data_IF_578966534764
#
_entry.id   IF_578966534764
#
_cell.length_a   1.000
_cell.length_b   1.000
_cell.length_c   1.000
_cell.angle_alpha   90.00
_cell.angle_beta   90.00
_cell.angle_gamma   90.00
#
_symmetry.space_group_name_H-M   'P 1'
#
loop_
_entity.id
_entity.type
_entity.pdbx_description
1 polymer ?
#
# COMPACT_ATOMS: atom_id res chain seq x y z
N UNK A 1 -52.25 9.50 3.85
CA UNK A 1 -50.64 9.75 4.09
C UNK A 1 -50.15 8.46 4.86
N UNK A 2 -48.74 8.10 4.35
CA UNK A 2 -48.42 6.72 4.26
C UNK A 2 -47.33 7.08 5.75
N UNK A 3 -47.63 6.84 6.76
CA UNK A 3 -46.56 6.54 7.73
C UNK A 3 -45.80 5.52 7.28
N UNK A 4 -44.39 5.06 6.32
CA UNK A 4 -43.79 3.64 6.14
C UNK A 4 -42.96 3.77 7.45
N UNK A 5 -42.96 2.93 8.11
CA UNK A 5 -42.51 2.03 9.12
C UNK A 5 -41.32 2.43 9.30
N UNK A 6 -40.04 3.46 9.38
CA UNK A 6 -38.85 3.78 9.58
C UNK A 6 -38.14 2.50 10.78
N UNK A 7 -38.92 1.52 10.87
CA UNK A 7 -38.74 0.51 11.41
C UNK A 7 -37.79 -0.34 10.46
N UNK A 8 -38.17 -0.79 9.16
CA UNK A 8 -37.80 -1.10 8.13
C UNK A 8 -36.29 -0.68 7.90
N UNK A 9 -35.92 0.26 7.80
CA UNK A 9 -34.69 1.04 7.61
C UNK A 9 -33.79 0.37 8.24
N UNK A 10 -34.11 0.30 9.36
CA UNK A 10 -33.28 -0.65 10.34
C UNK A 10 -32.91 -2.16 10.23
N UNK A 11 -33.07 -2.80 9.77
CA UNK A 11 -32.90 -4.53 9.72
C UNK A 11 -32.27 -3.95 8.84
N UNK A 12 -31.09 -4.70 8.87
CA UNK A 12 -29.54 -4.80 7.88
C UNK A 12 -28.51 -3.45 8.25
N UNK A 13 -28.79 -2.85 9.17
CA UNK A 13 -27.30 -1.97 9.05
C UNK A 13 -26.59 -2.40 9.79
N UNK A 14 -26.67 -3.94 10.38
CA UNK A 14 -25.72 -4.74 11.21
C UNK A 14 -24.56 -5.61 10.55
N UNK A 15 -25.40 -5.59 9.29
CA UNK A 15 -24.67 -6.47 8.13
C UNK A 15 -23.55 -5.75 7.20
N UNK A 16 -22.14 -5.89 7.29
CA UNK A 16 -21.32 -5.41 6.43
C UNK A 16 -21.80 -6.03 4.82
N UNK A 17 -22.08 -5.09 3.75
CA UNK A 17 -22.30 -4.99 2.42
C UNK A 17 -21.42 -4.94 1.33
N UNK A 18 -21.22 -5.26 0.36
CA UNK A 18 -20.55 -5.42 -0.80
C UNK A 18 -20.60 -3.67 -0.55
N UNK A 19 -21.25 -2.87 -0.56
CA UNK A 19 -21.32 -1.01 -0.54
C UNK A 19 -20.55 -0.68 0.29
N UNK A 20 -20.74 -1.49 1.63
CA UNK A 20 -19.92 -0.68 2.83
C UNK A 20 -18.44 -1.09 2.41
N UNK A 21 -18.21 -2.07 1.84
CA UNK A 21 -16.78 -2.93 1.39
C UNK A 21 -15.83 -2.08 0.05
N UNK A 22 -16.82 -1.32 -0.41
CA UNK A 22 -16.63 -1.04 -1.53
C UNK A 22 -16.26 0.77 -1.48
N UNK A 23 -16.86 1.42 -0.45
CA UNK A 23 -16.41 2.49 0.13
C UNK A 23 -15.55 2.36 0.95
N UNK A 24 -15.43 1.69 1.87
CA UNK A 24 -14.58 1.53 2.30
C UNK A 24 -12.49 1.16 1.79
N UNK A 25 -12.48 0.48 0.63
CA UNK A 25 -11.71 0.86 -0.25
C UNK A 25 -11.75 1.97 -0.88
N UNK A 26 -12.56 2.55 -1.33
CA UNK A 26 -12.45 3.84 -2.24
C UNK A 26 -11.72 4.95 -0.96
N UNK A 27 -12.01 4.92 0.13
CA UNK A 27 -11.17 5.94 1.58
C UNK A 27 -10.04 4.94 1.29
N UNK A 28 -9.87 4.33 1.48
CA UNK A 28 -8.37 3.57 1.43
C UNK A 28 -7.05 3.98 0.35
N UNK A 29 -7.65 4.29 -0.45
CA UNK A 29 -7.52 4.64 -2.04
C UNK A 29 -7.29 6.02 -1.72
N UNK A 30 -8.09 7.06 -1.29
CA UNK A 30 -8.18 8.59 -1.46
C UNK A 30 -7.31 8.72 -0.46
N UNK A 31 -7.07 7.77 0.82
CA UNK A 31 -6.01 8.17 1.84
C UNK A 31 -4.63 8.06 1.01
N UNK A 32 -4.42 6.69 0.61
CA UNK A 32 -3.16 6.94 -0.04
C UNK A 32 -2.66 7.84 -0.83
N UNK A 33 -3.95 8.31 -1.74
CA UNK A 33 -3.60 9.59 -2.53
C UNK A 33 -3.30 10.83 -2.09
N UNK A 34 -3.82 11.01 -1.34
CA UNK A 34 -3.56 12.30 -0.66
C UNK A 34 -2.33 12.33 0.56
N UNK A 35 -2.23 11.37 1.00
CA UNK A 35 -0.55 11.03 1.34
C UNK A 35 0.67 11.17 0.39
N UNK A 36 0.06 10.53 -0.34
CA UNK A 36 1.34 10.65 -1.68
C UNK A 36 1.08 12.14 -2.08
N UNK A 37 0.49 12.88 -2.30
CA UNK A 37 0.32 14.07 -2.79
C UNK A 37 1.02 15.02 -1.66
N UNK A 38 0.45 15.36 -0.59
CA UNK A 38 0.84 16.27 0.47
C UNK A 38 2.18 15.91 0.64
N UNK A 39 2.63 14.24 0.86
CA UNK A 39 4.39 14.46 0.92
C UNK A 39 4.90 14.97 -0.67
N UNK A 40 4.09 14.90 -1.96
CA UNK A 40 5.32 15.64 -2.72
C UNK A 40 5.46 16.85 -2.91
N UNK A 41 4.38 17.79 -2.19
CA UNK A 41 4.08 19.27 -1.86
C UNK A 41 4.94 19.40 -0.53
N UNK A 42 5.34 18.99 -0.22
CA UNK A 42 6.41 19.36 1.02
C UNK A 42 8.00 18.51 1.60
N UNK A 43 7.66 17.66 0.06
CA UNK A 43 9.02 17.92 -0.21
C UNK A 43 10.41 18.72 -0.83
N UNK A 44 11.23 19.04 -0.52
CA UNK A 44 11.87 20.08 -1.25
C UNK A 44 12.51 19.09 -2.15
N UNK A 45 12.59 19.62 -3.45
CA UNK A 45 13.30 18.74 -4.58
C UNK A 45 14.81 18.80 -4.45
N UNK A 46 15.44 20.19 -4.02
CA UNK A 46 16.42 20.59 -3.99
C UNK A 46 17.35 20.05 -2.53
N UNK A 47 16.72 19.52 -1.66
CA UNK A 47 16.84 18.65 -0.23
C UNK A 47 18.36 17.77 -0.57
N UNK A 48 19.45 18.64 0.06
CA UNK A 48 20.48 17.07 -0.29
C UNK A 48 20.64 15.81 0.33
N UNK A 49 19.27 15.58 1.20
CA UNK A 49 19.26 13.99 2.25
C UNK A 49 18.29 13.01 1.18
N UNK A 50 17.07 13.90 0.61
CA UNK A 50 16.16 13.43 -0.50
C UNK A 50 17.15 13.11 -1.74
N UNK A 51 17.85 14.02 -2.62
CA UNK A 51 18.66 13.40 -3.30
C UNK A 51 19.83 12.32 -2.99
N UNK A 52 20.94 12.43 -1.86
CA UNK A 52 21.53 11.25 -1.18
C UNK A 52 20.85 10.24 -1.11
N UNK A 53 19.41 10.45 -0.70
CA UNK A 53 18.71 8.85 -0.73
C UNK A 53 18.09 8.53 -1.89
N UNK A 54 18.07 9.34 -3.12
CA UNK A 54 17.45 8.57 -4.22
C UNK A 54 18.51 8.01 -4.82
N UNK A 55 19.73 8.64 -4.88
CA UNK A 55 20.91 8.22 -5.69
C UNK A 55 20.92 6.90 -4.68
N UNK A 56 21.36 6.66 -2.99
CA UNK A 56 21.54 5.47 -2.67
C UNK A 56 20.70 3.87 -2.93
N UNK A 57 19.21 4.40 -3.46
CA UNK A 57 18.01 3.30 -3.77
C UNK A 57 18.69 2.95 -5.48
N UNK A 58 18.70 4.08 -6.43
CA UNK A 58 19.01 3.92 -7.39
C UNK A 58 20.43 2.71 -7.68
N UNK A 59 21.23 3.27 -6.86
CA UNK A 59 22.84 2.43 -6.69
C UNK A 59 22.57 0.92 -5.77
N UNK A 60 21.63 0.80 -5.17
CA UNK A 60 21.12 -0.59 -4.34
C UNK A 60 19.55 -1.24 -5.89
N UNK A 61 19.72 -0.67 -6.48
CA UNK A 61 18.38 -0.99 -7.85
C UNK A 61 17.34 -1.25 -7.28
N UNK A 62 16.63 -0.50 -6.16
CA UNK A 62 15.68 -0.51 -5.11
C UNK A 62 14.41 0.24 -6.34
N UNK A 63 13.65 -0.37 -6.92
CA UNK A 63 12.04 0.05 -7.96
C UNK A 63 11.28 0.49 -6.82
N UNK A 64 10.45 1.29 -6.82
CA UNK A 64 9.29 1.53 -6.32
C UNK A 64 8.42 0.31 -6.91
N UNK A 65 7.79 -0.35 -5.84
CA UNK A 65 6.45 -1.26 -6.47
C UNK A 65 6.17 -1.32 -7.44
N UNK A 66 5.48 -2.00 -8.40
CA UNK A 66 4.61 -1.98 -9.54
C UNK A 66 2.91 -1.19 -9.29
N UNK A 67 2.45 -1.46 -8.47
CA UNK A 67 1.42 -1.27 -7.51
C UNK A 67 1.53 -0.32 -6.27
N UNK A 68 0.92 0.70 -6.32
CA UNK A 68 0.35 0.95 -5.28
C UNK A 68 0.32 -0.04 -3.80
N UNK A 69 1.00 0.49 -2.75
CA UNK A 69 0.85 -0.38 -1.26
C UNK A 69 -0.03 0.53 -0.80
N UNK A 70 -1.86 -0.31 -0.56
CA UNK A 70 -3.18 0.16 -0.34
C UNK A 70 -2.68 -0.12 1.35
N UNK A 71 -3.25 0.96 2.38
CA UNK A 71 -3.41 0.51 3.55
C UNK A 71 -5.53 0.21 4.08
N UNK A 72 -5.62 -0.57 4.96
CA UNK A 72 -6.82 -0.57 5.52
C UNK A 72 -7.28 0.33 6.45
N UNK A 73 -7.47 1.57 6.56
CA UNK A 73 -8.02 2.94 6.90
C UNK A 73 -9.07 2.65 7.59
N UNK A 74 -9.82 2.42 6.19
CA UNK A 74 -11.08 2.83 6.77
C UNK A 74 -12.24 1.58 7.76
N UNK A 75 -12.96 2.24 8.50
CA UNK A 75 -13.31 1.26 9.78
C UNK A 75 -14.30 0.03 9.02
N UNK A 76 -14.32 -1.38 9.46
CA UNK A 76 -14.82 -2.81 9.06
C UNK A 76 -14.92 -3.43 10.58
N UNK A 77 -15.86 -4.50 10.30
CA UNK A 77 -15.97 -5.53 11.01
C UNK A 77 -14.54 -5.88 11.32
N UNK A 78 -14.21 -6.06 13.07
CA UNK A 78 -12.83 -6.42 13.53
C UNK A 78 -12.03 -7.49 12.49
N UNK A 79 -12.92 -8.58 12.34
CA UNK A 79 -12.75 -9.62 11.70
C UNK A 79 -11.64 -10.16 10.32
N UNK A 80 -12.36 -8.47 9.83
CA UNK A 80 -12.05 -8.52 8.23
C UNK A 80 -10.71 -7.55 8.39
N UNK A 81 -11.11 -6.49 9.32
CA UNK A 81 -9.95 -5.30 9.21
C UNK A 81 -8.40 -6.12 9.73
N UNK A 82 -8.30 -7.18 10.88
CA UNK A 82 -7.24 -7.80 11.28
C UNK A 82 -6.78 -8.54 10.11
N UNK A 83 -7.73 -9.14 9.34
CA UNK A 83 -7.25 -10.28 8.16
C UNK A 83 -6.67 -9.19 6.81
N UNK A 84 -7.23 -7.97 6.79
CA UNK A 84 -6.69 -6.89 5.76
C UNK A 84 -5.18 -6.27 6.15
N UNK A 85 -5.05 -5.99 7.42
CA UNK A 85 -4.16 -5.36 7.99
C UNK A 85 -2.89 -6.17 7.58
N UNK A 86 -3.05 -7.91 7.76
CA UNK A 86 -2.10 -9.20 7.76
C UNK A 86 -1.58 -8.72 6.38
N UNK A 87 -2.80 -8.88 5.92
CA UNK A 87 -2.50 -8.89 4.27
C UNK A 87 -1.75 -7.81 3.70
N UNK A 88 -1.56 -6.78 4.43
CA UNK A 88 -1.33 -5.20 3.60
C UNK A 88 -0.19 -5.55 4.33
N UNK A 89 0.92 -5.88 5.42
CA UNK A 89 1.64 -6.41 6.01
C UNK A 89 2.51 -7.06 5.43
N UNK A 90 2.13 -8.29 4.79
CA UNK A 90 2.33 -9.55 4.35
C UNK A 90 3.26 -8.79 2.57
N UNK A 91 2.55 -8.08 2.14
CA UNK A 91 2.87 -7.65 1.10
C UNK A 91 4.03 -6.22 0.87
N UNK A 92 4.21 -5.40 2.06
CA UNK A 92 5.34 -4.75 2.20
C UNK A 92 6.40 -5.36 2.41
N UNK A 93 5.66 -6.67 3.61
CA UNK A 93 7.54 -7.23 3.61
C UNK A 93 7.97 -7.82 2.25
N UNK A 94 7.39 -8.41 1.26
CA UNK A 94 7.76 -8.58 -0.25
C UNK A 94 8.44 -7.70 -0.79
N UNK A 95 7.71 -6.20 -0.87
CA UNK A 95 8.30 -5.26 -1.59
C UNK A 95 10.17 -4.44 -0.64
N UNK A 96 9.89 -4.72 0.33
CA UNK A 96 10.77 -4.17 1.41
C UNK A 96 12.19 -5.35 1.28
N UNK A 97 12.16 -6.83 0.20
CA UNK A 97 12.84 -7.59 0.27
C UNK A 97 14.11 -7.43 -0.80
N UNK A 98 14.80 -6.48 -1.14
CA UNK A 98 15.07 -6.66 -3.05
C UNK A 98 15.99 -7.77 -3.42
N UNK A 99 15.40 -8.48 -4.47
CA UNK A 99 15.26 -9.38 -5.07
C UNK A 99 17.13 -9.42 -5.08
N UNK A 100 17.85 -10.68 -4.67
CA UNK A 100 18.83 -10.98 -4.85
C UNK A 100 19.19 -10.99 -6.20
N UNK A 101 20.22 -10.00 -6.75
CA UNK A 101 20.37 -10.05 -8.22
C UNK A 101 21.49 -11.18 -8.17
N UNK A 102 20.72 -12.03 -9.45
CA UNK A 102 20.87 -14.18 -9.85
C UNK A 102 22.32 -13.42 -10.93
N UNK A 103 23.23 -13.69 -10.38
CA UNK A 103 24.62 -13.08 -11.18
C UNK A 103 24.51 -14.80 -11.75
N UNK A 104 24.85 -14.58 -12.83
CA UNK A 104 25.10 -15.82 -13.75
C UNK A 104 26.40 -16.15 -13.53
N UNK A 105 26.63 -17.89 -13.66
CA UNK A 105 27.93 -18.58 -13.57
C UNK A 105 29.29 -18.00 -14.20
N UNK A 106 29.14 -17.49 -15.67
CA UNK A 106 29.97 -16.96 -16.14
C UNK A 106 30.43 -15.49 -15.70
N UNK A 107 29.61 -14.90 -15.00
CA UNK A 107 29.71 -13.50 -14.14
C UNK A 107 30.62 -13.89 -13.35
N UNK A 108 30.21 -14.44 -12.19
CA UNK A 108 30.93 -14.68 -10.85
C UNK A 108 32.41 -15.67 -11.00
N UNK A 109 32.32 -16.46 -12.38
CA UNK A 109 33.91 -16.87 -12.67
C UNK A 109 34.72 -15.58 -13.05
N UNK A 110 34.19 -15.08 -13.63
CA UNK A 110 34.56 -13.91 -14.17
C UNK A 110 35.30 -12.81 -13.24
N UNK A 111 34.47 -12.57 -11.99
CA UNK A 111 34.89 -12.22 -10.99
C UNK A 111 36.02 -12.99 -9.92
N UNK A 112 36.18 -14.11 -10.20
CA UNK A 112 37.02 -14.75 -9.51
C UNK A 112 38.33 -14.79 -9.93
N UNK A 113 38.72 -14.32 -11.26
CA UNK A 113 39.82 -14.27 -11.93
C UNK A 113 39.89 -15.61 -12.86
N UNK A 114 39.18 -16.31 -13.02
CA UNK A 114 39.84 -17.77 -14.06
C UNK A 114 38.78 -16.92 -15.54
#
# INVERSE_FOLDING_TARGET
>A
MWWVDLAILADGLDEWTPTDENIARLVDREDYWLNSEYRSWITDPDDPEVQAEKTRQKLLGVKPPEQPQLWPVAVRPPALQQQLVQAAAQAAEKIAKPSRKKITITEFLRMRGN
#
